data_IF_882116610329
#
_entry.id   IF_882116610329
#
_cell.length_a   1.000
_cell.length_b   1.000
_cell.length_c   1.000
_cell.angle_alpha   90.00
_cell.angle_beta   90.00
_cell.angle_gamma   90.00
#
_symmetry.space_group_name_H-M   'P 1'
#
loop_
_entity.id
_entity.type
_entity.pdbx_description
1 polymer ?
#
# COMPACT_ATOMS: atom_id res chain seq x y z
N UNK A 1 -5.42 -9.21 9.44
CA UNK A 1 -4.33 -7.98 8.06
C UNK A 1 -3.04 -9.11 7.56
N UNK A 2 -2.76 -9.59 6.44
CA UNK A 2 -1.71 -10.35 5.87
C UNK A 2 -0.94 -8.78 5.43
N UNK A 3 0.40 -9.22 5.78
CA UNK A 3 1.64 -8.25 5.50
C UNK A 3 1.90 -8.71 4.10
N UNK A 4 2.11 -8.40 2.86
CA UNK A 4 2.27 -9.24 1.81
C UNK A 4 3.80 -8.31 1.31
N UNK A 5 4.69 -7.40 2.56
CA UNK A 5 5.77 -7.12 1.67
C UNK A 5 6.45 -6.09 2.87
N UNK A 6 7.59 -6.44 3.38
CA UNK A 6 8.03 -5.09 4.36
C UNK A 6 9.27 -4.96 3.90
N UNK A 7 10.01 -3.67 3.39
CA UNK A 7 11.00 -3.10 3.31
C UNK A 7 10.71 -2.31 4.23
N UNK A 8 12.48 -2.37 4.99
CA UNK A 8 12.76 -1.90 5.77
C UNK A 8 12.12 -1.27 7.11
N UNK A 9 11.30 -0.58 7.67
CA UNK A 9 10.20 0.01 8.60
C UNK A 9 9.18 0.56 7.78
N UNK A 10 8.56 -0.03 6.50
CA UNK A 10 7.47 -0.16 5.60
C UNK A 10 6.76 -1.16 5.57
N UNK A 11 5.54 -1.36 6.17
CA UNK A 11 4.91 -2.66 6.20
C UNK A 11 3.74 -2.48 5.27
N UNK A 12 3.46 -3.37 4.10
CA UNK A 12 2.98 -2.95 2.94
C UNK A 12 1.67 -4.47 3.13
N UNK A 13 0.53 -3.98 3.38
CA UNK A 13 -0.86 -4.70 3.95
C UNK A 13 -1.98 -4.43 3.11
N UNK A 14 -3.18 -5.07 3.14
CA UNK A 14 -4.40 -4.75 2.56
C UNK A 14 -5.57 -4.94 3.89
N UNK A 15 -6.77 -4.43 3.59
CA UNK A 15 -7.55 -4.63 4.56
C UNK A 15 -8.29 -5.94 3.86
N UNK A 16 -9.14 -6.39 4.63
CA UNK A 16 -10.09 -7.98 4.33
C UNK A 16 -11.76 -6.96 3.19
N UNK A 17 -11.81 -6.29 3.53
CA UNK A 17 -13.30 -5.75 3.50
C UNK A 17 -13.38 -4.67 2.41
N UNK A 18 -12.08 -4.37 1.53
CA UNK A 18 -12.44 -3.73 0.49
C UNK A 18 -12.50 -4.04 -0.89
N UNK A 19 -12.40 -5.09 -1.00
CA UNK A 19 -12.42 -5.99 -2.31
C UNK A 19 -13.71 -5.35 -3.78
N UNK A 20 -14.64 -4.04 -3.20
CA UNK A 20 -15.12 -3.64 -4.49
C UNK A 20 -14.78 -2.40 -4.61
N UNK A 21 -13.40 -1.80 -4.19
CA UNK A 21 -12.61 -0.90 -4.27
C UNK A 21 -11.45 -1.17 -5.21
N UNK A 22 -11.46 0.09 -5.92
CA UNK A 22 -9.93 0.13 -7.11
C UNK A 22 -8.72 -0.67 -6.48
N UNK A 23 -7.75 -1.22 -7.05
CA UNK A 23 -6.68 -2.12 -6.24
C UNK A 23 -5.94 -0.81 -5.89
N UNK A 24 -5.49 -1.09 -4.82
CA UNK A 24 -4.91 -0.08 -3.66
C UNK A 24 -3.85 -0.57 -2.48
N UNK A 25 -2.66 -0.36 -1.74
CA UNK A 25 -2.14 -0.46 -0.91
C UNK A 25 -2.22 0.42 0.21
N UNK A 26 -2.29 -0.42 1.50
CA UNK A 26 -2.13 0.46 3.05
C UNK A 26 -0.23 0.05 3.40
N UNK A 27 -0.19 1.17 3.83
CA UNK A 27 1.65 1.03 3.93
C UNK A 27 1.75 2.00 5.64
N UNK A 28 2.43 0.95 6.59
CA UNK A 28 2.50 1.70 8.11
C UNK A 28 3.76 1.27 8.37
N UNK A 29 3.99 2.65 9.31
CA UNK A 29 5.18 2.58 9.86
C UNK A 29 4.57 2.75 11.87
N UNK A 30 5.53 2.87 12.51
CA UNK A 30 5.69 2.59 13.66
C UNK A 30 4.75 4.46 14.11
N UNK A 31 4.77 5.30 12.86
CA UNK A 31 4.56 6.87 13.22
C UNK A 31 2.76 6.57 12.62
N UNK A 32 2.61 6.31 11.76
CA UNK A 32 1.39 6.23 10.57
C UNK A 32 1.07 5.10 9.86
N UNK A 33 -0.20 5.49 9.16
CA UNK A 33 -0.09 4.76 7.85
C UNK A 33 -0.82 5.63 6.73
N UNK A 34 -0.44 5.35 5.53
CA UNK A 34 -0.93 5.82 4.17
C UNK A 34 -1.33 4.40 3.70
N UNK A 35 -2.00 5.41 2.29
CA UNK A 35 -2.98 4.41 1.56
C UNK A 35 -2.97 4.99 -0.09
N UNK A 36 -2.19 3.91 -0.74
CA UNK A 36 -1.97 4.64 -2.14
C UNK A 36 -2.89 3.68 -3.49
N UNK A 37 -3.50 4.35 -4.50
CA UNK A 37 -4.07 4.07 -5.27
C UNK A 37 -2.71 3.02 -6.17
N UNK A 38 -3.22 1.93 -7.24
CA UNK A 38 -2.20 1.34 -7.59
C UNK A 38 -2.57 1.98 -9.01
N UNK A 39 -3.52 2.05 -9.73
CA UNK A 39 -3.73 1.92 -11.04
C UNK A 39 -4.60 3.35 -11.14
N UNK A 40 -3.90 4.86 -11.61
CA UNK A 40 -2.61 5.19 -11.44
C UNK A 40 -1.80 5.03 -9.78
N UNK A 41 -0.78 5.88 -9.65
CA UNK A 41 -0.26 5.23 -8.65
C UNK A 41 -0.50 6.95 -7.49
N UNK A 42 -1.62 6.96 -6.98
CA UNK A 42 -1.53 8.38 -6.45
C UNK A 42 -1.89 8.16 -4.51
N UNK A 43 -1.64 8.74 -3.75
CA UNK A 43 -1.52 9.15 -2.29
C UNK A 43 -3.27 9.10 -2.54
N UNK A 44 -4.00 8.51 -1.84
CA UNK A 44 -5.49 8.08 -1.80
C UNK A 44 -5.61 8.52 0.02
N UNK A 45 -4.58 8.92 1.34
CA UNK A 45 -4.46 8.94 2.37
C UNK A 45 -3.53 9.11 3.11
N UNK A 46 -3.55 9.80 4.23
CA UNK A 46 -2.36 9.64 5.01
C UNK A 46 -2.60 10.14 6.69
N UNK A 47 -2.40 8.93 7.63
CA UNK A 47 -2.84 9.33 8.77
C UNK A 47 -1.18 9.42 9.63
N UNK A 48 -0.70 10.56 9.53
CA UNK A 48 0.52 10.68 10.83
C UNK A 48 1.72 10.34 10.10
N UNK A 49 1.76 10.17 8.72
CA UNK A 49 3.23 10.05 7.98
C UNK A 49 4.05 11.49 7.26
N UNK A 50 5.14 11.31 7.27
CA UNK A 50 5.81 12.97 6.87
C UNK A 50 5.88 12.90 5.24
N UNK A 51 5.94 14.11 4.67
CA UNK A 51 6.19 14.27 3.66
C UNK A 51 7.48 13.12 2.55
N UNK A 52 8.87 13.19 3.63
CA UNK A 52 9.76 12.32 3.56
C UNK A 52 8.94 10.98 3.31
N UNK A 53 8.26 10.67 4.08
CA UNK A 53 8.04 8.80 4.54
C UNK A 53 6.97 8.25 3.15
N UNK A 54 6.66 9.81 2.58
CA UNK A 54 5.31 9.72 1.57
C UNK A 54 6.32 9.66 0.32
N UNK A 55 6.96 10.24 -0.35
CA UNK A 55 7.77 10.18 -0.78
C UNK A 55 8.51 8.75 -1.10
N UNK A 56 9.36 8.61 0.12
CA UNK A 56 10.09 7.23 -0.15
C UNK A 56 9.24 5.75 -0.46
N UNK A 57 7.72 5.56 0.53
CA UNK A 57 6.86 4.90 0.02
C UNK A 57 6.08 5.15 -1.16
N UNK A 58 6.02 6.23 -1.88
CA UNK A 58 5.95 6.26 -3.50
C UNK A 58 6.62 5.58 -4.18
N UNK A 59 7.89 5.90 -4.09
CA UNK A 59 9.03 5.23 -4.97
C UNK A 59 8.77 3.39 -5.07
N UNK A 60 9.13 3.14 -3.83
CA UNK A 60 8.76 1.59 -3.10
C UNK A 60 7.60 1.29 -4.13
N UNK A 61 6.27 1.72 -4.16
CA UNK A 61 5.09 1.46 -4.65
C UNK A 61 5.33 1.39 -6.69
N UNK A 62 5.92 2.17 -6.60
CA UNK A 62 6.37 2.25 -7.85
C UNK A 62 7.32 1.63 -8.54
N UNK A 63 8.09 0.88 -8.04
CA UNK A 63 9.46 -0.26 -8.29
C UNK A 63 8.46 -2.09 -7.82
N UNK A 64 7.67 -1.69 -6.99
CA UNK A 64 6.99 -3.06 -6.93
C UNK A 64 5.31 -3.32 -7.14
N UNK A 65 5.12 -2.26 -8.07
CA UNK A 65 3.78 -1.92 -8.75
C UNK A 65 2.92 -3.84 -9.24
N UNK A 66 3.98 -3.82 -10.07
CA UNK A 66 3.63 -5.51 -10.91
C UNK A 66 3.01 -6.29 -9.65
N UNK A 67 4.15 -6.56 -8.40
CA UNK A 67 4.08 -7.38 -7.36
C UNK A 67 2.71 -7.15 -6.53
N UNK A 68 2.76 -6.11 -6.22
CA UNK A 68 1.48 -5.02 -5.38
C UNK A 68 0.02 -5.68 -5.91
N UNK A 69 -0.11 -5.60 -7.54
CA UNK A 69 -1.25 -5.70 -7.93
C UNK A 69 -1.79 -6.82 -8.14
N UNK A 70 -0.68 -8.06 -8.43
CA UNK A 70 -0.39 -9.10 -8.31
C UNK A 70 -1.23 -9.76 -7.10
N UNK A 71 -0.90 -9.27 -5.83
CA UNK A 71 -1.30 -9.96 -4.80
C UNK A 71 -2.51 -9.09 -4.31
N UNK A 72 -2.75 -8.44 -4.57
CA UNK A 72 -4.02 -7.82 -4.06
C UNK A 72 -5.16 -8.08 -5.10
N UNK A 73 -5.00 -8.71 -6.88
CA UNK A 73 -6.07 -9.85 -7.13
C UNK A 73 -6.05 -10.93 -6.06
N UNK A 74 -4.87 -12.09 -5.78
CA UNK A 74 -5.30 -12.67 -5.30
C UNK A 74 -5.54 -13.16 -3.54
N UNK A 75 -5.17 -11.62 -3.25
CA UNK A 75 -5.54 -11.59 -1.55
C UNK A 75 -7.38 -11.24 -1.91
N UNK A 76 -8.09 -10.84 -2.91
CA UNK A 76 -9.17 -10.23 -3.02
C UNK A 76 -10.25 -11.17 -3.78
N UNK A 77 -9.08 -12.28 -4.37
CA UNK A 77 -10.07 -13.42 -5.53
C UNK A 77 -10.81 -13.83 -4.14
N UNK A 78 -12.34 -14.31 -4.41
CA UNK A 78 -13.47 -14.88 -3.70
C UNK A 78 -13.02 -16.35 -3.82
#
# INVERSE_FOLDING_TARGET
MPTVLRIGRYRFHFYSDERNKPAHIHVATADGECKFWLQPIVLAGNKGLRPDDLRRIERLVCEHVAFLKEKYLEYHRA
#
